data_IF_231335407318
#
_entry.id   IF_231335407318
#
_cell.length_a   1.000
_cell.length_b   1.000
_cell.length_c   1.000
_cell.angle_alpha   90.00
_cell.angle_beta   90.00
_cell.angle_gamma   90.00
#
_symmetry.space_group_name_H-M   'P 1'
#
loop_
_entity.id
_entity.type
_entity.pdbx_description
1 polymer ?
#
# COMPACT_ATOMS: atom_id res chain seq x y z
N UNK A 1 74.47 -22.53 63.43
CA UNK A 1 76.16 -23.02 62.96
C UNK A 1 76.14 -23.56 61.58
N UNK A 2 76.03 -22.54 60.44
CA UNK A 2 77.37 -22.72 59.69
C UNK A 2 76.99 -23.24 57.87
N UNK A 3 76.20 -22.32 57.39
CA UNK A 3 76.04 -22.73 55.85
C UNK A 3 76.94 -23.74 55.36
N UNK A 4 76.04 -24.32 54.26
CA UNK A 4 76.89 -24.60 52.56
C UNK A 4 75.82 -24.24 51.79
N UNK A 5 76.15 -23.37 50.65
CA UNK A 5 75.44 -23.11 49.49
C UNK A 5 75.83 -24.24 48.38
N UNK A 6 74.54 -24.61 47.35
CA UNK A 6 75.49 -25.19 46.26
C UNK A 6 74.24 -25.25 44.73
N UNK A 7 74.53 -24.00 43.84
CA UNK A 7 73.93 -24.11 43.18
C UNK A 7 74.55 -25.14 41.90
N UNK A 8 74.02 -25.26 41.16
CA UNK A 8 74.46 -25.11 39.85
C UNK A 8 73.07 -25.06 39.00
N UNK A 9 73.56 -24.15 37.38
CA UNK A 9 72.87 -23.49 36.72
C UNK A 9 72.48 -24.34 35.77
N UNK A 10 71.74 -24.54 35.09
CA UNK A 10 71.28 -24.89 33.30
C UNK A 10 69.96 -24.36 33.37
N UNK A 11 69.39 -23.31 33.08
CA UNK A 11 69.05 -23.10 31.00
C UNK A 11 68.73 -24.47 30.57
N UNK A 12 67.35 -24.53 30.68
CA UNK A 12 66.02 -24.79 29.51
C UNK A 12 65.06 -24.67 29.36
N UNK A 13 64.35 -23.15 28.94
CA UNK A 13 63.43 -22.88 28.90
C UNK A 13 62.79 -23.97 27.60
N UNK A 14 61.28 -24.30 27.13
CA UNK A 14 60.56 -23.82 26.23
C UNK A 14 59.66 -23.28 26.33
N UNK A 15 59.07 -21.73 26.39
CA UNK A 15 58.06 -21.35 26.57
C UNK A 15 57.35 -21.91 25.41
N UNK A 16 56.95 -22.38 25.17
CA UNK A 16 55.55 -23.17 24.19
C UNK A 16 54.60 -22.74 24.85
N UNK A 17 53.84 -21.62 24.68
CA UNK A 17 52.97 -20.93 24.38
C UNK A 17 52.02 -20.48 23.26
N UNK A 18 51.20 -21.75 22.83
CA UNK A 18 50.89 -21.42 21.48
C UNK A 18 50.09 -20.06 21.70
N UNK A 19 50.07 -19.12 20.80
CA UNK A 19 48.77 -18.04 20.54
C UNK A 19 47.43 -18.99 19.87
N UNK A 20 46.51 -19.15 21.17
CA UNK A 20 45.25 -19.54 20.59
C UNK A 20 44.40 -18.32 20.83
N UNK A 21 44.57 -17.70 19.68
CA UNK A 21 43.55 -16.22 19.63
C UNK A 21 42.38 -16.85 19.36
N UNK A 22 41.45 -16.68 20.62
CA UNK A 22 40.12 -16.83 20.32
C UNK A 22 39.39 -15.60 19.37
N UNK A 23 39.10 -15.91 18.59
CA UNK A 23 37.92 -15.27 17.89
C UNK A 23 37.01 -14.90 18.45
N UNK A 24 37.11 -13.20 18.71
CA UNK A 24 36.39 -12.50 19.26
C UNK A 24 34.85 -12.45 18.58
N UNK A 25 34.13 -13.44 18.79
CA UNK A 25 32.92 -13.20 17.62
C UNK A 25 32.24 -11.88 17.97
N UNK A 26 31.93 -11.16 16.99
CA UNK A 26 31.42 -9.74 17.01
C UNK A 26 30.34 -10.10 18.06
N UNK A 27 30.18 -8.64 18.95
CA UNK A 27 28.63 -8.31 20.13
C UNK A 27 27.96 -8.68 19.08
N UNK A 28 27.34 -10.03 19.44
CA UNK A 28 25.71 -9.95 18.43
C UNK A 28 25.11 -8.26 19.12
N UNK A 29 24.88 -7.88 17.92
CA UNK A 29 23.70 -6.95 18.10
C UNK A 29 22.62 -7.08 18.39
N UNK A 30 22.72 -6.80 20.46
CA UNK A 30 21.52 -7.06 20.74
C UNK A 30 20.87 -5.99 20.97
N UNK A 31 19.83 -5.63 19.58
CA UNK A 31 19.26 -4.66 20.05
C UNK A 31 18.10 -5.00 20.92
N UNK A 32 18.43 -3.95 22.34
CA UNK A 32 17.28 -4.26 23.14
C UNK A 32 15.83 -4.00 22.79
N UNK A 33 15.42 -4.99 23.83
CA UNK A 33 13.80 -5.41 23.09
C UNK A 33 13.14 -4.29 23.05
N UNK A 34 13.03 -2.90 23.64
CA UNK A 34 12.18 -1.84 23.48
C UNK A 34 12.62 -1.41 22.00
N UNK A 35 13.41 -1.61 21.56
CA UNK A 35 13.14 -1.17 19.83
C UNK A 35 13.02 -1.52 18.73
N UNK A 36 13.01 -3.27 19.19
CA UNK A 36 12.60 -4.01 17.93
C UNK A 36 11.04 -3.81 18.23
N UNK A 37 10.25 -3.86 19.62
CA UNK A 37 9.01 -3.46 20.00
C UNK A 37 8.49 -1.92 19.05
N UNK A 38 9.23 -1.08 19.50
CA UNK A 38 9.09 0.30 18.89
C UNK A 38 9.22 0.30 17.48
N UNK A 39 9.87 -0.23 16.71
CA UNK A 39 10.05 -0.56 15.07
C UNK A 39 9.18 -1.45 14.78
N UNK A 40 8.75 -2.32 15.17
CA UNK A 40 7.58 -3.26 14.77
C UNK A 40 6.26 -2.38 15.03
N UNK A 41 5.84 -1.57 16.27
CA UNK A 41 4.33 -1.07 16.57
C UNK A 41 4.68 0.29 15.58
N UNK A 42 6.00 0.74 15.44
CA UNK A 42 6.02 2.37 15.25
C UNK A 42 6.42 2.38 13.75
N UNK A 43 6.89 1.77 13.06
CA UNK A 43 6.66 1.48 11.44
C UNK A 43 5.71 1.61 10.43
N UNK A 44 4.63 -0.07 10.91
CA UNK A 44 3.30 -0.19 10.65
C UNK A 44 2.29 1.31 10.74
N UNK A 45 2.60 1.91 12.10
CA UNK A 45 1.70 3.32 12.22
C UNK A 45 1.97 4.40 11.57
N UNK A 46 3.34 4.73 11.08
CA UNK A 46 4.02 5.73 9.86
C UNK A 46 3.26 5.20 8.16
N UNK A 47 3.70 4.03 8.09
CA UNK A 47 2.88 3.19 6.70
C UNK A 47 1.74 3.70 6.81
N UNK A 48 0.82 3.43 7.64
CA UNK A 48 -0.77 3.53 7.62
C UNK A 48 -1.24 5.34 8.07
N UNK A 49 -0.45 6.05 8.60
CA UNK A 49 -0.62 7.24 8.23
C UNK A 49 -0.04 7.68 7.37
N UNK A 50 0.81 7.48 6.60
CA UNK A 50 0.94 8.00 4.97
C UNK A 50 0.35 7.34 4.20
N UNK A 51 -0.47 5.93 4.30
CA UNK A 51 -1.05 5.60 3.24
C UNK A 51 -2.77 6.26 3.11
N UNK A 52 -2.99 6.54 4.69
CA UNK A 52 -4.44 7.44 4.82
C UNK A 52 -4.13 9.00 4.63
N UNK A 53 -3.37 9.34 4.57
CA UNK A 53 -2.74 10.62 3.96
C UNK A 53 -2.76 11.13 2.59
N UNK A 54 -1.80 10.11 1.99
CA UNK A 54 -1.63 10.21 0.12
C UNK A 54 -3.13 9.59 0.14
N UNK A 55 -4.09 8.33 0.61
CA UNK A 55 -4.92 7.92 -0.30
C UNK A 55 -6.63 8.60 0.07
N UNK A 56 -6.53 8.68 1.01
CA UNK A 56 -7.84 9.31 2.27
C UNK A 56 -7.92 10.18 2.48
N UNK A 57 -7.35 10.97 3.14
CA UNK A 57 -7.08 12.45 3.59
C UNK A 57 -7.61 13.52 3.00
N UNK A 58 -8.70 14.10 3.62
CA UNK A 58 -9.37 15.52 3.10
C UNK A 58 -7.97 16.27 2.38
N UNK A 59 -6.69 16.05 3.15
CA UNK A 59 -5.82 17.38 2.52
C UNK A 59 -4.89 17.04 1.31
N UNK A 60 -4.41 17.72 0.65
CA UNK A 60 -3.23 17.45 -0.31
C UNK A 60 -3.65 16.96 -1.64
N UNK A 61 -4.39 16.91 -1.71
CA UNK A 61 -5.14 16.45 -3.15
C UNK A 61 -6.23 17.42 -3.76
N UNK A 62 -5.49 18.35 -4.81
CA UNK A 62 -7.06 19.13 -5.59
C UNK A 62 -6.97 18.35 -7.18
N UNK A 63 -8.63 18.06 -6.88
CA UNK A 63 -8.75 17.71 -8.42
C UNK A 63 -8.30 18.55 -9.19
N UNK A 64 -7.94 18.30 -10.62
CA UNK A 64 -7.67 19.29 -11.83
C UNK A 64 -8.66 19.95 -11.84
N UNK A 65 -9.06 21.10 -12.59
CA UNK A 65 -9.83 22.33 -12.93
C UNK A 65 -10.85 22.14 -13.22
N UNK A 66 -10.25 21.10 -14.87
CA UNK A 66 -11.10 21.18 -16.13
C UNK A 66 -12.11 19.54 -15.55
N UNK A 67 -12.04 19.21 -14.51
CA UNK A 67 -13.28 18.30 -14.39
C UNK A 67 -14.66 18.38 -14.06
N UNK A 68 -15.82 17.93 -14.66
CA UNK A 68 -16.78 17.77 -14.50
C UNK A 68 -16.94 18.03 -13.01
N UNK A 69 -17.33 19.22 -12.65
CA UNK A 69 -18.13 19.16 -10.80
C UNK A 69 -19.21 17.98 -11.01
N UNK A 70 -19.30 17.62 -9.55
CA UNK A 70 -19.99 16.42 -9.18
C UNK A 70 -21.28 17.28 -8.83
N UNK A 71 -22.44 17.08 -9.48
CA UNK A 71 -23.77 17.17 -8.74
C UNK A 71 -24.25 17.02 -7.46
N UNK A 72 -25.50 17.59 -7.04
CA UNK A 72 -25.59 17.16 -5.34
C UNK A 72 -26.31 16.49 -6.10
N UNK A 73 -27.10 14.98 -5.17
CA UNK A 73 -27.84 14.10 -5.38
C UNK A 73 -26.67 12.60 -5.48
N UNK A 74 -27.67 11.70 -5.72
CA UNK A 74 -26.98 10.68 -6.11
C UNK A 74 -25.70 9.80 -7.17
N UNK A 75 -25.38 9.63 -7.57
CA UNK A 75 -24.28 9.03 -8.33
C UNK A 75 -24.30 7.64 -8.58
N UNK A 76 -24.46 6.98 -9.80
CA UNK A 76 -23.78 5.82 -10.38
C UNK A 76 -22.31 5.83 -10.64
N UNK A 77 -21.68 4.77 -10.18
CA UNK A 77 -20.40 4.28 -10.46
C UNK A 77 -19.84 2.79 -11.16
N UNK A 78 -19.58 2.80 -12.30
CA UNK A 78 -19.54 1.26 -12.53
C UNK A 78 -17.96 1.19 -12.30
N UNK A 79 -17.75 -0.36 -11.59
CA UNK A 79 -16.61 -1.00 -11.22
C UNK A 79 -16.10 -2.15 -11.69
N UNK A 80 -15.06 -2.34 -12.22
CA UNK A 80 -14.75 -3.68 -12.66
C UNK A 80 -13.17 -4.03 -12.43
N UNK A 81 -12.42 -3.71 -11.44
CA UNK A 81 -11.57 -3.82 -10.24
C UNK A 81 -11.82 -4.14 -8.95
N UNK A 82 -10.89 -3.25 -8.56
CA UNK A 82 -10.97 -3.32 -6.50
C UNK A 82 -11.90 -3.19 -6.09
N UNK A 83 -12.29 -2.05 -6.09
CA UNK A 83 -13.27 -1.56 -6.18
C UNK A 83 -15.33 -2.20 -5.80
N UNK A 84 -15.01 -3.26 -6.42
CA UNK A 84 -15.82 -4.58 -6.28
C UNK A 84 -15.91 -5.33 -4.57
N UNK A 85 -14.61 -4.75 -4.02
CA UNK A 85 -14.50 -5.48 -2.73
C UNK A 85 -15.35 -4.90 -1.92
N UNK A 86 -16.04 -5.24 -0.95
CA UNK A 86 -16.69 -4.35 -0.01
C UNK A 86 -16.34 -3.92 1.02
N UNK A 87 -15.03 -4.18 2.29
CA UNK A 87 -14.09 -3.67 2.92
C UNK A 87 -13.18 -2.38 1.50
N UNK A 88 -13.00 -2.93 1.03
CA UNK A 88 -12.28 -1.48 0.77
C UNK A 88 -13.04 -0.02 0.31
N UNK A 89 -14.32 -0.31 -0.27
CA UNK A 89 -15.37 0.53 0.09
C UNK A 89 -15.69 1.40 1.34
N UNK A 90 -15.71 0.53 1.88
CA UNK A 90 -16.18 0.74 3.24
C UNK A 90 -14.83 1.66 3.84
N UNK A 91 -13.11 1.56 3.47
CA UNK A 91 -12.15 1.96 3.68
C UNK A 91 -11.86 3.31 3.03
N UNK A 92 -12.97 3.43 1.78
CA UNK A 92 -12.46 4.68 0.82
C UNK A 92 -13.82 5.98 1.64
N UNK A 93 -14.43 5.21 1.79
CA UNK A 93 -16.18 6.39 1.96
C UNK A 93 -17.21 5.93 3.22
N UNK A 94 -16.43 4.76 3.86
CA UNK A 94 -17.16 4.58 5.34
C UNK A 94 -18.42 3.41 5.05
N UNK A 95 -18.89 3.15 3.91
CA UNK A 95 -20.12 2.05 3.53
C UNK A 95 -20.04 1.00 3.10
N UNK A 96 -20.23 0.21 2.72
CA UNK A 96 -20.13 -1.14 1.79
C UNK A 96 -21.54 -0.41 0.60
N UNK A 97 -22.19 -0.09 0.68
CA UNK A 97 -23.49 -0.25 -0.07
C UNK A 97 -23.96 -1.08 -0.35
N UNK A 98 -25.05 -1.50 -1.26
CA UNK A 98 -25.54 -2.12 -2.40
C UNK A 98 -25.36 -2.19 -3.45
N UNK A 99 -24.22 -3.03 -4.03
CA UNK A 99 -23.69 -3.02 -5.68
C UNK A 99 -23.94 -3.64 -6.51
N UNK A 100 -25.03 -3.57 -7.31
CA UNK A 100 -26.15 -4.18 -8.09
C UNK A 100 -24.77 -4.76 -9.45
N UNK A 101 -24.86 -6.20 -10.29
CA UNK A 101 -24.80 -6.44 -10.79
C UNK A 101 -24.47 -5.77 -12.28
N UNK A 102 -23.72 -5.20 -13.16
CA UNK A 102 -23.91 -4.41 -14.33
C UNK A 102 -22.92 -4.31 -15.21
N UNK A 103 -23.28 -4.16 -16.85
CA UNK A 103 -22.49 -4.61 -17.84
C UNK A 103 -21.89 -3.46 -18.47
N UNK A 104 -21.04 -2.97 -18.85
CA UNK A 104 -20.38 -1.89 -19.60
C UNK A 104 -20.48 -2.55 -21.22
N UNK A 105 -21.13 -2.34 -22.28
CA UNK A 105 -20.90 -2.80 -23.62
C UNK A 105 -19.96 -1.70 -24.59
N UNK A 106 -19.51 -2.14 -25.63
CA UNK A 106 -18.77 -1.34 -26.34
C UNK A 106 -17.27 -1.54 -25.55
N UNK A 107 -16.70 -2.07 -24.42
CA UNK A 107 -15.28 -2.29 -23.87
C UNK A 107 -14.88 -3.23 -23.80
N UNK A 108 -13.91 -3.65 -23.82
CA UNK A 108 -12.84 -4.95 -23.11
C UNK A 108 -11.96 -4.05 -22.34
N UNK A 109 -11.63 -5.16 -20.87
CA UNK A 109 -10.93 -4.92 -19.84
C UNK A 109 -9.55 -5.56 -20.16
N UNK A 110 -9.07 -4.72 -20.38
CA UNK A 110 -7.44 -5.03 -20.11
C UNK A 110 -6.47 -4.60 -19.00
N UNK A 111 -6.59 -5.86 -18.10
CA UNK A 111 -5.54 -5.47 -16.40
C UNK A 111 -6.63 -4.69 -15.95
N UNK A 112 -6.35 -3.06 -15.16
CA UNK A 112 -6.76 -2.32 -14.56
C UNK A 112 -7.37 -1.60 -15.55
N UNK A 113 -7.73 -1.39 -16.83
CA UNK A 113 -8.06 -0.71 -17.88
C UNK A 113 -9.28 -1.20 -18.65
N UNK A 114 -10.03 -0.24 -19.31
CA UNK A 114 -10.59 -0.16 -20.75
C UNK A 114 -10.18 0.44 -21.85
N UNK A 115 -10.63 -0.07 -23.28
CA UNK A 115 -10.36 -0.01 -24.13
C UNK A 115 -11.44 -0.74 -25.47
N UNK A 116 -11.94 0.49 -26.12
CA UNK A 116 -12.75 0.59 -26.74
C UNK A 116 -13.12 -0.82 -28.11
N UNK A 117 -14.17 -1.40 -27.72
CA UNK A 117 -14.24 -2.43 -28.51
C UNK A 117 -15.74 -3.02 -28.36
N UNK A 118 -16.43 -2.86 -30.13
CA UNK A 118 -18.03 -2.39 -29.96
C UNK A 118 -18.23 -3.99 -29.98
N UNK A 119 -17.41 -5.30 -30.40
CA UNK A 119 -17.95 -6.48 -29.96
C UNK A 119 -18.06 -7.10 -28.71
N UNK A 120 -17.50 -6.18 -27.41
CA UNK A 120 -16.71 -6.58 -26.05
C UNK A 120 -17.82 -6.31 -25.24
N UNK A 121 -18.18 -6.68 -23.99
CA UNK A 121 -18.62 -6.34 -22.72
C UNK A 121 -17.93 -6.50 -21.58
N UNK A 122 -18.17 -5.63 -21.05
CA UNK A 122 -17.25 -5.94 -19.69
C UNK A 122 -18.22 -5.89 -18.22
N UNK A 123 -17.99 -6.97 -17.02
CA UNK A 123 -18.51 -7.40 -16.65
C UNK A 123 -18.03 -6.75 -15.18
N UNK A 124 -19.08 -6.26 -14.40
CA UNK A 124 -19.11 -5.26 -13.24
C UNK A 124 -19.85 -5.05 -12.26
N UNK A 125 -20.05 -3.96 -11.64
CA UNK A 125 -20.86 -3.88 -10.44
C UNK A 125 -21.43 -1.91 -10.29
N UNK A 126 -22.26 -2.00 -10.45
CA UNK A 126 -22.58 -0.20 -10.03
C UNK A 126 -22.62 -0.18 -8.58
N UNK A 127 -22.20 0.99 -8.50
CA UNK A 127 -22.15 1.94 -6.83
C UNK A 127 -23.18 3.00 -7.15
N UNK A 128 -24.03 3.01 -6.02
CA UNK A 128 -24.73 4.43 -5.90
C UNK A 128 -23.97 4.93 -4.86
N UNK A 129 -23.56 6.15 -4.63
CA UNK A 129 -23.05 6.90 -3.91
C UNK A 129 -23.73 8.54 -4.10
N UNK A 130 -23.49 9.02 -2.83
CA UNK A 130 -23.50 10.62 -2.66
C UNK A 130 -22.37 11.37 -3.19
N UNK A 131 -22.21 12.65 -3.85
CA UNK A 131 -21.48 13.44 -3.93
C UNK A 131 -20.07 13.58 -2.97
N UNK A 132 -20.34 13.72 -2.43
CA UNK A 132 -19.05 13.36 -0.94
C UNK A 132 -18.39 11.92 -1.40
N UNK A 133 -19.24 11.06 -1.04
CA UNK A 133 -18.69 9.56 -1.57
C UNK A 133 -18.23 9.47 -3.17
N UNK A 134 -18.59 10.40 -4.00
CA UNK A 134 -17.81 10.09 -5.37
C UNK A 134 -16.47 11.17 -5.20
N UNK A 135 -16.50 12.10 -4.63
CA UNK A 135 -15.45 12.89 -4.50
C UNK A 135 -14.27 12.05 -3.62
N UNK A 136 -14.72 11.34 -2.75
CA UNK A 136 -13.68 10.06 -1.86
C UNK A 136 -13.20 9.30 -3.21
N UNK A 137 -13.89 8.64 -3.66
CA UNK A 137 -13.75 7.67 -4.88
C UNK A 137 -13.03 8.46 -5.87
N UNK A 138 -13.20 9.68 -6.09
CA UNK A 138 -11.71 10.44 -7.01
C UNK A 138 -11.19 10.59 -6.77
N UNK A 139 -10.39 11.16 -5.38
CA UNK A 139 -9.41 11.02 -4.52
C UNK A 139 -8.74 9.36 -4.93
N UNK A 140 -9.27 8.12 -4.35
CA UNK A 140 -8.90 7.20 -4.28
C UNK A 140 -7.98 6.92 -5.56
N UNK A 141 -9.26 6.92 -6.54
CA UNK A 141 -8.33 6.74 -7.91
C UNK A 141 -7.64 7.89 -8.75
N UNK A 142 -7.18 8.91 -7.95
CA UNK A 142 -6.35 9.92 -8.54
C UNK A 142 -6.65 10.59 -9.66
N UNK A 143 -7.83 11.30 -9.78
CA UNK A 143 -8.18 11.39 -10.94
C UNK A 143 -7.39 13.22 -11.28
N UNK A 144 -6.97 12.60 -12.58
CA UNK A 144 -6.12 13.56 -13.37
C UNK A 144 -4.69 13.31 -13.18
N UNK A 145 -4.19 12.29 -12.45
CA UNK A 145 -2.76 11.46 -12.15
C UNK A 145 -2.87 10.30 -13.13
N UNK A 146 -3.74 9.73 -12.39
CA UNK A 146 -3.94 7.83 -13.04
C UNK A 146 -4.94 7.93 -13.97
N UNK A 147 -6.19 8.31 -13.48
CA UNK A 147 -7.46 7.97 -14.29
C UNK A 147 -8.37 9.32 -14.39
N UNK A 148 -9.02 9.51 -15.36
CA UNK A 148 -10.07 9.90 -15.91
C UNK A 148 -11.46 9.33 -15.32
N UNK A 149 -12.51 10.18 -15.72
CA UNK A 149 -13.99 10.12 -15.28
C UNK A 149 -14.96 10.92 -16.27
N UNK A 150 -15.32 9.48 -17.04
CA UNK A 150 -15.95 9.06 -18.26
C UNK A 150 -17.18 9.05 -17.60
N UNK A 151 -18.53 9.33 -17.86
CA UNK A 151 -19.87 9.24 -18.46
C UNK A 151 -20.08 7.86 -19.30
N UNK A 152 -20.51 6.75 -19.21
CA UNK A 152 -20.93 6.06 -20.20
C UNK A 152 -21.66 5.34 -20.17
N UNK A 153 -22.83 4.76 -20.55
CA UNK A 153 -24.06 4.20 -20.75
C UNK A 153 -23.49 2.38 -20.47
N UNK A 154 -24.50 2.27 -19.24
CA UNK A 154 -24.70 0.41 -18.85
C UNK A 154 -25.31 0.07 -20.06
N UNK A 155 -25.66 -1.59 -20.05
CA UNK A 155 -26.24 -2.45 -20.94
C UNK A 155 -27.95 -2.29 -20.61
N UNK A 156 -28.18 -1.29 -19.52
CA UNK A 156 -29.64 -0.73 -19.40
C UNK A 156 -30.24 0.47 -19.52
N UNK A 157 -29.16 0.69 -20.63
CA UNK A 157 -29.13 2.40 -21.22
C UNK A 157 -28.94 3.44 -19.85
N UNK A 158 -28.56 3.09 -18.63
CA UNK A 158 -28.37 4.38 -17.68
C UNK A 158 -27.01 4.92 -17.56
N UNK A 159 -26.59 5.92 -17.42
CA UNK A 159 -25.65 6.74 -17.44
C UNK A 159 -24.89 6.40 -15.97
N UNK A 160 -23.74 5.88 -16.39
CA UNK A 160 -22.91 5.34 -14.89
C UNK A 160 -21.42 6.26 -14.90
N UNK A 161 -20.72 6.59 -14.06
CA UNK A 161 -19.57 6.91 -13.68
C UNK A 161 -18.12 5.94 -14.26
N UNK A 162 -17.20 6.13 -15.30
CA UNK A 162 -16.80 5.06 -15.54
C UNK A 162 -15.13 5.51 -15.43
N UNK A 163 -14.25 4.75 -14.12
CA UNK A 163 -12.92 5.19 -14.18
C UNK A 163 -12.01 4.40 -15.82
N UNK A 164 -11.46 5.36 -15.98
CA UNK A 164 -10.40 4.94 -17.57
C UNK A 164 -9.20 5.35 -16.94
N UNK A 165 -7.88 4.27 -17.33
CA UNK A 165 -6.66 5.54 -17.00
C UNK A 165 -6.49 6.28 -17.97
N UNK A 166 -5.19 7.11 -17.66
CA UNK A 166 -4.92 8.23 -18.54
C UNK A 166 -3.99 7.50 -19.58
N UNK A 167 -3.89 7.76 -20.73
CA UNK A 167 -3.21 7.41 -21.74
C UNK A 167 -1.58 7.96 -21.61
#
# INVERSE_FOLDING_TARGET
MVTLVGRPLSLFSPCFRLPFDHPSWPRAIAMPLRYLLTGLLGLPLLVSGYLWWTLLSPFGYAPPQDLVPIAAGEHRVFVYGTLRHAPLRWLIYGRSGDPAPARLPGYRREGLDIHRNANASVEGLVLRVDAEELARLDRYERLGIRYERIALPLADGRPAWVYRRLD
#
